data_IF_174905589791
#
_entry.id   IF_174905589791
#
_cell.length_a   1.000
_cell.length_b   1.000
_cell.length_c   1.000
_cell.angle_alpha   90.00
_cell.angle_beta   90.00
_cell.angle_gamma   90.00
#
_symmetry.space_group_name_H-M   'P 1'
#
loop_
_entity.id
_entity.type
_entity.pdbx_description
1 polymer ?
#
# COMPACT_ATOMS: atom_id res chain seq x y z
N UNK A 1 13.32 13.09 -5.97
CA UNK A 1 12.38 12.96 -7.19
C UNK A 1 13.31 11.97 -8.16
N UNK A 2 12.69 11.06 -8.60
CA UNK A 2 13.50 10.03 -9.25
C UNK A 2 12.20 9.59 -10.50
N UNK A 3 12.53 8.81 -11.56
CA UNK A 3 11.59 8.51 -12.84
C UNK A 3 11.45 6.58 -12.83
N UNK A 4 10.44 6.17 -13.13
CA UNK A 4 10.42 4.77 -13.37
C UNK A 4 9.97 4.83 -15.21
N UNK A 5 10.94 4.73 -15.81
CA UNK A 5 11.14 5.24 -17.41
C UNK A 5 10.19 6.56 -17.61
N UNK A 6 9.56 7.29 -18.43
CA UNK A 6 8.42 7.91 -18.66
C UNK A 6 7.58 8.61 -17.23
N UNK A 7 7.54 7.99 -16.38
CA UNK A 7 7.16 8.39 -15.11
C UNK A 7 7.57 9.32 -14.25
N UNK A 8 7.48 10.07 -14.02
CA UNK A 8 8.23 11.21 -12.87
C UNK A 8 7.28 11.17 -11.41
N UNK A 9 8.24 10.42 -10.64
CA UNK A 9 7.86 10.67 -9.36
C UNK A 9 8.31 11.39 -8.36
N UNK A 10 7.47 12.45 -8.29
CA UNK A 10 8.19 13.74 -7.58
C UNK A 10 8.74 13.74 -6.26
N UNK A 11 9.12 12.67 -5.28
CA UNK A 11 9.45 12.35 -4.11
C UNK A 11 9.77 10.97 -4.09
N UNK A 12 11.10 10.60 -2.92
CA UNK A 12 11.47 8.88 -2.70
C UNK A 12 10.16 8.55 -1.83
N UNK A 13 8.92 8.40 -0.89
CA UNK A 13 8.37 8.65 0.00
C UNK A 13 6.97 7.73 -1.23
N UNK A 14 6.81 5.91 -1.25
CA UNK A 14 5.92 5.66 -2.18
C UNK A 14 4.70 4.82 -1.19
N UNK A 15 3.46 4.71 -1.13
CA UNK A 15 2.55 4.03 -0.61
C UNK A 15 2.52 2.59 -0.95
N UNK A 16 2.65 1.81 -0.42
CA UNK A 16 2.51 0.07 -0.18
C UNK A 16 1.50 -0.09 -0.90
N UNK A 17 1.09 -1.26 -1.55
CA UNK A 17 -0.52 -1.77 -2.35
C UNK A 17 -0.51 -2.41 -0.36
N UNK A 18 -1.52 -2.35 -0.26
CA UNK A 18 -2.73 -3.04 0.83
C UNK A 18 -4.06 -3.88 0.41
N UNK A 19 -3.94 -4.76 0.81
CA UNK A 19 -5.44 -5.94 -0.06
C UNK A 19 -6.36 -5.40 1.21
N UNK A 20 -7.43 -5.24 0.82
CA UNK A 20 -8.63 -4.31 2.27
C UNK A 20 -8.02 -3.05 2.58
N UNK A 21 -7.28 -2.54 2.12
CA UNK A 21 -6.86 -1.27 2.82
C UNK A 21 -6.91 0.10 1.61
N UNK A 22 -5.82 -0.02 0.40
CA UNK A 22 -5.55 0.67 -0.52
C UNK A 22 -6.58 1.12 -1.35
N UNK A 23 -7.86 1.42 -1.19
CA UNK A 23 -9.22 2.01 -1.60
C UNK A 23 -9.25 3.24 -2.52
N UNK A 24 -9.14 3.77 -3.56
CA UNK A 24 -9.46 5.21 -3.80
C UNK A 24 -9.23 5.76 -2.93
N UNK A 25 -10.08 6.42 -1.94
CA UNK A 25 -10.58 6.96 -0.52
C UNK A 25 -8.92 7.18 -0.04
N UNK A 26 -8.39 6.21 0.32
CA UNK A 26 -7.21 6.18 1.03
C UNK A 26 -6.08 6.88 0.08
N UNK A 27 -6.00 6.09 -0.70
CA UNK A 27 -4.93 6.60 -2.17
C UNK A 27 -5.12 8.16 -2.00
N UNK A 28 -6.25 8.48 -2.53
CA UNK A 28 -6.03 10.33 -2.40
C UNK A 28 -5.60 10.69 -1.19
N UNK A 29 -6.10 10.19 -0.05
CA UNK A 29 -5.84 10.92 1.08
C UNK A 29 -4.13 10.78 1.40
N UNK A 30 -3.72 9.32 0.84
CA UNK A 30 -2.71 9.38 1.04
C UNK A 30 -1.14 10.19 0.08
N UNK A 31 -2.03 10.59 -1.14
CA UNK A 31 -2.05 11.13 -2.20
C UNK A 31 -1.54 12.98 -1.68
N UNK A 32 -2.39 13.30 -1.39
CA UNK A 32 -2.43 14.60 -0.39
C UNK A 32 -1.79 14.91 1.05
N UNK A 33 -1.40 13.83 1.21
CA UNK A 33 -0.28 13.80 2.79
C UNK A 33 0.79 13.57 1.43
N UNK A 34 1.75 13.87 0.46
CA UNK A 34 2.79 13.92 -0.11
C UNK A 34 3.11 12.18 -0.84
N UNK A 35 2.29 11.28 -0.53
CA UNK A 35 3.23 10.42 -1.36
C UNK A 35 3.22 10.80 -2.95
N UNK A 36 4.76 10.19 -3.20
CA UNK A 36 5.23 11.01 -4.26
C UNK A 36 4.55 9.41 -5.48
N UNK A 37 4.57 8.23 -4.73
CA UNK A 37 3.82 7.28 -5.90
C UNK A 37 2.50 6.38 -4.94
N UNK A 38 1.30 6.40 -5.08
CA UNK A 38 0.68 5.51 -4.47
C UNK A 38 0.11 4.11 -5.74
N UNK A 39 0.16 2.85 -4.69
CA UNK A 39 0.28 1.61 -5.24
C UNK A 39 -1.56 1.11 -5.01
N UNK A 40 -1.91 0.72 -6.05
CA UNK A 40 -3.75 0.06 -5.59
C UNK A 40 -3.41 -1.07 -5.08
N UNK A 41 -4.47 -2.10 -4.64
CA UNK A 41 -4.71 -3.10 -4.45
C UNK A 41 -4.21 -4.26 -5.34
N UNK A 42 -3.60 -5.48 -4.97
CA UNK A 42 -3.29 -6.16 -5.70
C UNK A 42 -4.83 -7.08 -6.54
N UNK A 43 -5.06 -6.91 -7.68
CA UNK A 43 -6.45 -7.63 -8.57
C UNK A 43 -5.49 -8.61 -8.82
N UNK A 44 -7.15 -9.66 -9.12
CA UNK A 44 -6.84 -10.78 -9.73
C UNK A 44 -6.93 -10.86 -10.96
N UNK A 45 -5.69 -11.48 -12.18
CA UNK A 45 -6.01 -11.83 -13.32
C UNK A 45 -6.76 -12.53 -13.70
N UNK A 46 -7.40 -13.75 -13.32
CA UNK A 46 -8.83 -14.77 -13.60
C UNK A 46 -9.67 -13.42 -13.38
N UNK A 47 -9.95 -12.79 -11.81
CA UNK A 47 -11.36 -11.71 -12.18
C UNK A 47 -11.18 -10.58 -13.23
N UNK A 48 -10.61 -10.42 -13.24
CA UNK A 48 -10.20 -8.84 -14.34
C UNK A 48 -11.03 -9.78 -15.94
N UNK A 49 -10.57 -10.97 -15.75
CA UNK A 49 -10.53 -11.30 -17.60
C UNK A 49 -12.32 -11.94 -17.49
N UNK A 50 -12.88 -12.29 -16.30
CA UNK A 50 -14.08 -12.55 -15.89
C UNK A 50 -14.83 -11.52 -15.68
N UNK A 51 -14.49 -10.26 -15.79
CA UNK A 51 -15.32 -8.96 -15.30
C UNK A 51 -15.97 -9.05 -14.32
N UNK A 52 -15.60 -9.73 -12.97
CA UNK A 52 -16.40 -9.51 -11.96
C UNK A 52 -16.25 -8.03 -11.16
N UNK A 53 -17.79 -8.07 -11.16
CA UNK A 53 -18.21 -6.87 -10.44
C UNK A 53 -17.36 -5.85 -9.50
N UNK A 54 -17.21 -6.56 -7.96
CA UNK A 54 -16.31 -6.54 -7.65
C UNK A 54 -15.08 -5.95 -7.79
N UNK A 55 -14.15 -6.28 -8.57
CA UNK A 55 -12.97 -6.66 -9.60
C UNK A 55 -12.80 -5.43 -9.88
N UNK A 56 -13.89 -4.90 -10.92
CA UNK A 56 -14.30 -4.32 -12.06
C UNK A 56 -13.79 -2.75 -11.28
N UNK A 57 -14.51 -2.86 -9.94
CA UNK A 57 -14.70 -1.36 -9.01
C UNK A 57 -13.54 -1.04 -8.37
N UNK A 58 -12.71 -1.97 -8.15
CA UNK A 58 -11.26 -2.31 -7.93
C UNK A 58 -9.97 -1.22 -8.94
N UNK A 59 -10.29 -1.57 -9.97
CA UNK A 59 -9.64 -0.58 -10.96
C UNK A 59 -10.04 0.75 -11.21
N UNK A 60 -11.00 1.12 -9.80
CA UNK A 60 -11.29 2.55 -9.94
C UNK A 60 -10.02 3.54 -10.01
N UNK A 61 -9.57 4.42 -10.40
CA UNK A 61 -8.58 5.29 -10.54
C UNK A 61 -9.33 6.94 -9.85
N UNK A 62 -8.80 7.60 -8.92
CA UNK A 62 -8.94 8.95 -9.66
C UNK A 62 -8.04 9.79 -10.20
N UNK A 63 -8.42 10.53 -10.96
CA UNK A 63 -7.27 11.46 -11.38
C UNK A 63 -6.40 12.39 -10.38
N UNK A 64 -6.58 12.67 -9.37
CA UNK A 64 -5.94 13.18 -8.25
C UNK A 64 -5.21 12.51 -7.49
N UNK A 65 -5.17 10.96 -7.74
CA UNK A 65 -4.18 10.45 -6.97
C UNK A 65 -2.59 9.58 -7.90
N UNK A 66 -2.85 10.03 -9.28
CA UNK A 66 -1.36 9.79 -10.12
C UNK A 66 -0.55 10.96 -9.74
N UNK A 67 0.88 10.48 -9.60
CA UNK A 67 0.79 8.59 -10.26
C UNK A 67 0.51 7.82 -9.64
N UNK A 68 0.20 6.77 -9.85
CA UNK A 68 -0.41 5.49 -9.12
C UNK A 68 0.18 4.22 -10.36
N UNK A 69 0.05 3.11 -9.39
CA UNK A 69 1.27 1.79 -9.33
C UNK A 69 -0.52 0.81 -9.44
N UNK A 70 -1.08 0.29 -10.75
CA UNK A 70 -2.01 -0.87 -10.05
C UNK A 70 -1.21 -1.93 -10.32
N UNK A 71 -1.22 -2.71 -9.25
CA UNK A 71 -0.80 -4.14 -8.62
C UNK A 71 -2.15 -5.23 -9.29
N UNK A 72 -0.79 -6.24 -9.95
CA UNK A 72 -1.78 -7.33 -10.75
C UNK A 72 -1.36 -8.94 -9.64
N UNK A 73 -1.79 -9.58 -10.16
CA UNK A 73 -1.23 -11.04 -9.22
C UNK A 73 -2.20 -12.01 -10.30
N UNK A 74 -1.15 -13.15 -10.71
CA UNK A 74 -1.50 -14.45 -11.05
C UNK A 74 -0.64 -15.70 -11.27
N UNK A 75 -0.88 -16.83 -11.40
CA UNK A 75 -0.10 -17.74 -11.47
C UNK A 75 0.37 -18.08 -12.62
N UNK A 76 -0.63 -18.06 -14.00
CA UNK A 76 -0.47 -18.10 -15.14
C UNK A 76 0.02 -17.24 -16.09
N UNK A 77 0.88 -17.72 -16.95
CA UNK A 77 1.53 -16.62 -17.93
C UNK A 77 0.13 -15.46 -18.70
N UNK A 78 -0.38 -16.60 -19.69
CA UNK A 78 -1.17 -16.13 -20.74
C UNK A 78 -2.39 -15.44 -19.83
N UNK A 79 -2.67 -15.85 -18.72
CA UNK A 79 -4.07 -14.67 -17.69
C UNK A 79 -3.41 -13.53 -17.49
N UNK A 80 -2.11 -13.23 -17.36
CA UNK A 80 -1.56 -12.04 -16.59
C UNK A 80 -1.37 -11.62 -17.90
N UNK A 81 -0.58 -12.13 -18.69
CA UNK A 81 -0.83 -10.79 -20.01
C UNK A 81 -1.82 -10.35 -20.17
N UNK A 82 -3.13 -11.57 -20.82
CA UNK A 82 -4.61 -10.42 -20.72
C UNK A 82 -4.55 -9.42 -20.18
N UNK A 83 -4.80 -9.62 -18.76
CA UNK A 83 -5.09 -9.17 -17.78
C UNK A 83 -3.89 -7.47 -17.63
N UNK A 84 -3.22 -7.49 -18.06
CA UNK A 84 -2.04 -6.89 -18.44
C UNK A 84 -2.57 -5.35 -19.73
N UNK A 85 -2.54 -6.18 -20.51
CA UNK A 85 -3.25 -5.52 -21.99
C UNK A 85 -4.62 -5.06 -21.00
N UNK A 86 -5.73 -5.60 -20.32
CA UNK A 86 -6.63 -5.01 -19.92
C UNK A 86 -6.17 -3.84 -19.08
N UNK A 87 -5.63 -3.99 -18.55
CA UNK A 87 -5.23 -2.36 -17.29
C UNK A 87 -4.83 -1.48 -18.01
N UNK A 88 -3.88 -1.94 -19.16
CA UNK A 88 -2.81 -0.81 -20.05
C UNK A 88 -3.96 -0.01 -20.74
N UNK A 89 -4.87 -0.65 -21.83
CA UNK A 89 -6.05 0.32 -22.46
C UNK A 89 -7.21 0.73 -21.80
N UNK A 90 -7.37 -0.01 -20.74
CA UNK A 90 -9.11 0.58 -20.01
C UNK A 90 -8.83 0.80 -18.41
N UNK A 91 -7.64 1.55 -18.30
CA UNK A 91 -7.58 2.36 -16.69
C UNK A 91 -6.80 3.53 -16.78
N UNK A 92 -6.49 4.35 -15.45
CA UNK A 92 -5.88 5.33 -15.70
C UNK A 92 -4.31 5.11 -15.12
N UNK A 93 -3.97 4.10 -14.86
CA UNK A 93 -2.92 3.74 -14.35
C UNK A 93 -1.91 4.16 -14.79
N UNK A 94 -0.50 4.87 -14.48
CA UNK A 94 0.78 5.27 -14.92
C UNK A 94 1.62 4.03 -15.24
N UNK A 95 1.48 2.63 -14.21
CA UNK A 95 2.07 1.61 -13.91
C UNK A 95 1.76 0.58 -13.70
N UNK A 96 1.80 -0.60 -14.12
CA UNK A 96 1.05 -1.91 -13.82
C UNK A 96 2.32 -2.27 -13.35
N UNK A 97 1.95 -2.97 -11.86
CA UNK A 97 2.88 -3.84 -11.01
C UNK A 97 2.60 -5.17 -10.93
N UNK A 98 3.83 -5.71 -11.02
CA UNK A 98 3.17 -7.35 -10.64
C UNK A 98 3.39 -8.13 -9.28
N UNK A 99 2.63 -8.55 -8.70
CA UNK A 99 2.74 -9.05 -6.97
C UNK A 99 3.27 -10.29 -7.30
N UNK A 100 4.33 -10.13 -6.51
CA UNK A 100 5.28 -11.47 -6.32
C UNK A 100 6.14 -11.95 -5.01
N UNK A 101 4.97 -10.60 -3.93
CA UNK A 101 5.87 -10.70 -2.38
C UNK A 101 4.00 -11.06 -1.27
N UNK A 102 3.02 -11.30 -1.99
CA UNK A 102 1.93 -12.00 -0.99
C UNK A 102 2.10 -12.60 -0.84
N UNK A 103 1.93 -13.45 0.57
CA UNK A 103 2.33 -14.95 1.37
C UNK A 103 1.21 -15.34 1.63
N UNK A 104 0.24 -15.18 1.54
CA UNK A 104 -1.19 -15.41 1.65
C UNK A 104 -1.38 -17.11 1.34
N UNK A 105 -2.10 -18.03 1.85
CA UNK A 105 -1.74 -19.51 1.27
C UNK A 105 -3.12 -19.39 0.31
N UNK A 106 -4.13 -18.85 -0.24
CA UNK A 106 -5.19 -18.34 -1.61
C UNK A 106 -4.30 -18.15 -2.05
N UNK A 107 -3.52 -17.52 -1.81
CA UNK A 107 -2.60 -16.53 -3.52
C UNK A 107 -1.44 -17.76 -4.11
N UNK A 108 -0.65 -18.14 -2.65
CA UNK A 108 0.26 -18.94 -3.12
C UNK A 108 0.03 -20.46 -3.41
N UNK A 109 -1.38 -20.71 -2.81
CA UNK A 109 -1.86 -22.38 -3.56
C UNK A 109 -2.05 -22.18 -5.42
N UNK A 110 -2.12 -20.97 -6.21
CA UNK A 110 -2.11 -21.11 -7.26
C UNK A 110 -1.32 -20.09 -8.19
N UNK A 111 0.23 -20.65 -7.67
CA UNK A 111 1.21 -20.60 -8.13
C UNK A 111 1.57 -18.85 -8.27
N UNK A 112 1.07 -17.90 -7.32
CA UNK A 112 0.84 -16.69 -7.75
C UNK A 112 1.77 -15.88 -6.08
N UNK A 113 1.91 -14.80 -6.54
CA UNK A 113 2.69 -14.05 -5.53
C UNK A 113 3.78 -14.22 -4.87
N UNK A 114 4.28 -14.94 -4.11
CA UNK A 114 5.42 -15.00 -3.23
C UNK A 114 5.99 -16.06 -3.52
N UNK A 115 4.92 -17.30 -4.45
CA UNK A 115 5.28 -18.60 -5.22
C UNK A 115 6.20 -18.47 -6.55
N UNK A 116 6.20 -17.02 -6.70
CA UNK A 116 6.90 -17.08 -8.23
C UNK A 116 8.18 -16.72 -7.67
N UNK A 117 8.67 -16.53 -6.24
CA UNK A 117 9.77 -16.34 -5.65
C UNK A 117 10.97 -17.74 -5.93
N UNK A 118 10.30 -18.63 -6.42
CA UNK A 118 11.03 -19.98 -6.16
C UNK A 118 11.69 -20.47 -7.32
N UNK A 119 11.22 -19.88 -8.62
CA UNK A 119 11.66 -20.09 -9.99
C UNK A 119 12.17 -18.75 -10.74
N UNK A 120 13.35 -18.91 -10.48
CA UNK A 120 13.91 -17.34 -11.29
C UNK A 120 13.74 -17.01 -12.45
N UNK A 121 13.75 -18.61 -13.29
CA UNK A 121 13.55 -18.59 -14.94
C UNK A 121 12.31 -18.52 -14.84
N UNK A 122 11.28 -18.53 -13.84
CA UNK A 122 9.78 -18.20 -14.69
C UNK A 122 9.46 -16.69 -14.38
N UNK A 123 10.00 -16.02 -13.24
CA UNK A 123 10.30 -14.43 -13.31
C UNK A 123 10.79 -13.98 -14.07
N UNK A 124 11.55 -14.55 -14.80
CA UNK A 124 12.42 -14.11 -16.19
C UNK A 124 10.96 -14.02 -17.33
N UNK A 125 10.29 -15.21 -17.45
CA UNK A 125 9.78 -15.17 -18.83
C UNK A 125 8.35 -14.33 -18.52
N UNK A 126 7.62 -14.59 -17.05
CA UNK A 126 6.02 -13.51 -16.82
C UNK A 126 6.73 -12.26 -16.97
N UNK A 127 7.78 -11.47 -16.78
CA UNK A 127 8.28 -10.55 -16.68
C UNK A 127 8.56 -9.78 -18.14
N UNK A 128 8.78 -10.86 -18.67
CA UNK A 128 9.93 -10.25 -19.99
C UNK A 128 7.89 -10.19 -21.09
N UNK A 129 7.43 -11.28 -20.86
CA UNK A 129 5.73 -11.40 -21.33
C UNK A 129 5.04 -10.11 -21.39
N UNK A 130 4.91 -9.61 -19.98
CA UNK A 130 4.32 -8.83 -19.79
C UNK A 130 4.47 -7.23 -20.16
N UNK A 131 6.33 -7.05 -20.13
CA UNK A 131 6.89 -6.11 -20.89
C UNK A 131 6.68 -5.70 -22.32
N UNK A 132 6.68 -7.00 -22.77
CA UNK A 132 6.47 -7.05 -24.46
C UNK A 132 5.20 -7.01 -24.85
N UNK A 133 3.72 -6.53 -24.11
CA UNK A 133 2.59 -6.71 -24.08
C UNK A 133 1.77 -5.24 -23.93
N UNK A 134 2.52 -4.54 -22.95
CA UNK A 134 2.13 -3.40 -22.77
C UNK A 134 2.67 -1.91 -22.93
N UNK A 135 2.06 -0.80 -23.10
CA UNK A 135 2.67 0.35 -23.35
C UNK A 135 3.35 0.68 -21.95
N UNK A 136 2.34 0.38 -20.89
CA UNK A 136 2.71 1.42 -19.52
C UNK A 136 4.51 0.49 -19.15
N UNK A 137 4.94 1.17 -17.82
CA UNK A 137 6.08 0.43 -17.11
C UNK A 137 5.47 -0.68 -16.60
N UNK A 138 6.37 -1.70 -16.82
CA UNK A 138 6.10 -2.93 -15.92
C UNK A 138 6.98 -2.69 -14.74
N UNK A 139 6.59 -2.83 -13.43
CA UNK A 139 7.02 -2.83 -12.24
C UNK A 139 6.92 -4.48 -11.44
N UNK A 140 7.63 -4.46 -10.48
CA UNK A 140 7.48 -5.86 -9.62
C UNK A 140 8.02 -5.86 -8.20
N UNK A 141 6.50 -6.10 -7.57
CA UNK A 141 7.11 -6.30 -5.97
C UNK A 141 7.14 -7.52 -5.40
N UNK A 142 8.49 -7.67 -4.67
CA UNK A 142 8.79 -9.14 -4.28
C UNK A 142 9.05 -9.05 -2.95
N UNK A 143 9.71 -10.37 -1.88
CA UNK A 143 9.91 -10.77 -1.21
C UNK A 143 11.65 -11.02 -1.21
N UNK A 144 12.31 -11.09 -0.37
CA UNK A 144 13.78 -11.78 -0.41
C UNK A 144 13.73 -12.94 -0.61
N UNK A 145 12.81 -14.10 -0.77
CA UNK A 145 12.78 -15.40 -0.68
C UNK A 145 11.04 -16.30 0.07
N UNK A 146 11.52 -17.34 -0.50
CA UNK A 146 10.20 -18.15 0.48
C UNK A 146 10.54 -18.03 2.03
N UNK A 147 11.54 -18.25 2.50
CA UNK A 147 12.17 -19.34 3.70
C UNK A 147 13.49 -19.18 3.65
N UNK A 148 14.27 -19.22 4.66
CA UNK A 148 15.38 -19.11 4.96
C UNK A 148 16.60 -20.00 4.09
N UNK A 149 16.17 -21.02 3.44
CA UNK A 149 16.78 -21.52 2.57
C UNK A 149 16.13 -21.90 1.21
N UNK A 150 15.61 -20.70 0.77
CA UNK A 150 15.00 -20.59 -0.55
C UNK A 150 15.13 -18.83 -0.71
N UNK A 151 16.34 -18.08 -0.77
CA UNK A 151 16.80 -16.44 -0.63
C UNK A 151 16.95 -16.89 -1.81
N UNK A 152 15.86 -16.91 -3.16
CA UNK A 152 16.70 -15.75 -4.60
C UNK A 152 16.59 -14.78 -5.10
N UNK A 153 16.42 -13.73 -3.75
CA UNK A 153 16.19 -12.22 -3.79
C UNK A 153 17.17 -12.10 -5.24
N UNK A 154 18.45 -12.09 -5.20
CA UNK A 154 19.73 -11.74 -6.25
C UNK A 154 18.90 -12.10 -7.61
N UNK A 155 19.12 -13.67 -7.56
CA UNK A 155 18.49 -14.16 -9.26
C UNK A 155 17.11 -13.70 -9.67
N UNK A 156 16.58 -13.53 -8.90
CA UNK A 156 14.91 -12.94 -9.33
C UNK A 156 15.06 -11.40 -9.77
N UNK A 157 15.92 -10.67 -8.69
CA UNK A 157 16.28 -9.34 -9.22
C UNK A 157 16.75 -8.92 -10.50
N UNK A 158 18.07 -9.97 -10.75
CA UNK A 158 19.11 -9.46 -11.92
C UNK A 158 17.77 -9.88 -13.29
N UNK A 159 17.05 -11.60 -13.20
CA UNK A 159 16.29 -11.97 -14.02
C UNK A 159 14.93 -10.44 -14.10
N UNK A 160 14.53 -10.03 -13.37
CA UNK A 160 13.57 -9.15 -13.88
C UNK A 160 13.87 -7.96 -14.14
N UNK A 161 15.27 -7.24 -14.10
CA UNK A 161 15.45 -6.10 -15.00
C UNK A 161 16.10 -6.43 -16.30
N UNK A 162 16.57 -7.80 -16.30
CA UNK A 162 16.95 -8.45 -17.77
C UNK A 162 15.53 -8.55 -18.04
N UNK A 163 14.78 -8.72 -17.92
CA UNK A 163 13.48 -9.27 -18.48
C UNK A 163 12.81 -7.62 -18.83
N UNK A 164 13.12 -6.51 -18.57
CA UNK A 164 12.50 -5.14 -18.71
C UNK A 164 11.83 -4.67 -17.92
N UNK A 165 12.05 -5.50 -16.76
CA UNK A 165 11.36 -4.62 -15.02
C UNK A 165 11.85 -2.96 -15.28
N UNK A 166 10.83 -2.25 -14.98
CA UNK A 166 11.05 -0.61 -15.03
C UNK A 166 11.81 -0.06 -13.77
N UNK A 167 11.58 -1.01 -12.49
CA UNK A 167 11.86 -0.58 -11.28
C UNK A 167 11.18 -2.16 -10.43
N UNK A 168 12.12 -2.10 -8.83
CA UNK A 168 11.36 -3.28 -8.12
C UNK A 168 11.58 -2.69 -6.91
N UNK A 169 10.15 -3.30 -6.01
CA UNK A 169 10.16 -3.15 -4.72
C UNK A 169 10.34 -3.92 -4.07
N UNK A 170 11.23 -4.17 -2.88
CA UNK A 170 11.87 -5.27 -1.62
C UNK A 170 11.22 -5.00 -0.43
N UNK A 171 10.94 -6.42 -0.49
CA UNK A 171 10.38 -6.17 1.36
C UNK A 171 11.46 -7.34 1.77
N UNK A 172 12.21 -6.93 2.65
CA UNK A 172 13.22 -7.48 3.24
C UNK A 172 12.66 -8.58 3.75
N UNK A 173 11.88 -9.32 4.04
CA UNK A 173 10.88 -10.63 4.50
C UNK A 173 11.37 -11.91 3.84
N UNK A 174 11.24 -12.89 4.22
CA UNK A 174 10.82 -13.83 3.32
C UNK A 174 9.30 -14.03 3.28
N UNK A 175 8.11 -15.09 2.58
CA UNK A 175 6.96 -15.20 2.63
C UNK A 175 6.97 -16.05 3.78
N UNK A 176 8.04 -16.86 4.87
CA UNK A 176 7.50 -17.71 5.97
C UNK A 176 7.53 -16.68 6.88
N UNK A 177 8.45 -15.89 7.25
CA UNK A 177 8.03 -14.87 7.88
C UNK A 177 7.00 -13.62 8.10
N UNK A 178 6.38 -13.86 6.92
CA UNK A 178 4.73 -13.19 7.17
C UNK A 178 5.35 -11.43 7.65
N UNK A 179 5.22 -11.25 9.28
CA UNK A 179 5.87 -9.82 9.42
C UNK A 179 6.41 -10.04 11.18
N UNK A 180 6.77 -11.25 11.13
CA UNK A 180 7.83 -11.53 12.00
C UNK A 180 9.22 -11.21 11.98
N UNK A 181 10.10 -10.96 13.36
CA UNK A 181 11.39 -10.71 13.22
C UNK A 181 11.31 -8.76 12.52
N UNK A 182 12.78 -8.76 12.08
CA UNK A 182 13.54 -7.65 11.54
C UNK A 182 13.00 -7.69 9.92
N UNK A 183 12.88 -6.91 9.24
CA UNK A 183 13.22 -6.83 7.88
C UNK A 183 14.80 -6.74 7.46
N UNK A 184 15.57 -7.47 6.60
CA UNK A 184 16.91 -7.62 6.34
C UNK A 184 16.79 -6.63 5.24
N UNK A 185 17.62 -5.21 5.06
CA UNK A 185 17.75 -3.89 4.92
C UNK A 185 18.84 -4.23 3.98
N UNK A 186 19.97 -5.17 4.16
CA UNK A 186 21.00 -5.74 3.34
C UNK A 186 20.81 -6.34 1.97
N UNK A 187 19.52 -6.83 1.90
CA UNK A 187 19.06 -7.47 0.79
C UNK A 187 19.03 -6.54 -0.50
N UNK A 188 18.47 -5.50 0.35
CA UNK A 188 18.06 -4.12 -0.61
C UNK A 188 19.13 -3.23 -1.07
N UNK A 189 20.21 -3.26 -0.37
CA UNK A 189 21.17 -2.43 -0.82
C UNK A 189 22.03 -3.20 -1.34
N UNK A 190 21.93 -4.86 -1.31
CA UNK A 190 22.75 -5.59 -2.03
C UNK A 190 22.14 -5.68 -3.72
N UNK A 191 21.20 -5.99 -3.72
CA UNK A 191 20.35 -5.82 -4.88
C UNK A 191 20.72 -4.04 -5.74
N UNK A 192 20.14 -3.33 -4.66
CA UNK A 192 20.69 -1.88 -4.99
C UNK A 192 22.05 -1.65 -5.72
N UNK A 193 23.60 -2.15 -5.40
CA UNK A 193 24.34 -2.24 -6.07
C UNK A 193 24.21 -2.69 -7.57
N UNK A 194 23.49 -3.63 -7.28
CA UNK A 194 24.21 -4.29 -8.88
C UNK A 194 22.85 -4.02 -9.82
N UNK A 195 21.85 -3.48 -9.65
CA UNK A 195 20.79 -3.17 -10.38
C UNK A 195 20.59 -1.80 -11.12
N UNK A 196 20.55 -1.40 -11.99
CA UNK A 196 20.82 0.33 -13.08
C UNK A 196 19.09 0.52 -13.30
N UNK A 197 18.02 0.02 -12.62
CA UNK A 197 16.66 0.01 -12.77
C UNK A 197 16.58 0.57 -11.28
N UNK A 198 15.57 1.81 -10.68
CA UNK A 198 15.24 1.60 -9.61
C UNK A 198 14.86 0.57 -8.68
N UNK A 199 15.11 0.98 -7.35
CA UNK A 199 14.96 -0.09 -6.14
C UNK A 199 14.86 0.69 -4.96
N UNK A 200 13.15 0.19 -4.72
CA UNK A 200 11.97 0.70 -3.93
C UNK A 200 12.30 -0.09 -2.62
N UNK A 201 13.10 0.38 -1.34
CA UNK A 201 12.78 -0.08 -0.36
C UNK A 201 11.55 -0.17 1.00
N UNK A 202 11.79 -1.54 0.92
CA UNK A 202 10.08 -1.38 1.97
C UNK A 202 10.73 -2.82 3.36
N UNK A 203 9.82 -2.57 4.50
CA UNK A 203 9.69 -3.17 5.26
C UNK A 203 10.48 -2.42 6.40
N UNK A 204 9.51 -2.38 7.84
CA UNK A 204 9.90 -1.83 9.35
C UNK A 204 9.91 -0.03 9.18
N UNK A 205 10.05 0.26 8.13
CA UNK A 205 9.62 1.60 8.01
C UNK A 205 8.53 2.43 8.88
N UNK A 206 8.83 2.93 9.81
CA UNK A 206 7.62 3.60 10.88
C UNK A 206 7.85 4.88 11.58
N UNK A 207 8.77 5.60 11.12
CA UNK A 207 9.02 6.58 11.38
C UNK A 207 10.05 7.74 10.46
N UNK A 208 9.38 8.80 9.96
CA UNK A 208 10.88 9.48 9.10
C UNK A 208 12.05 9.24 9.31
N UNK A 209 12.60 9.30 10.36
CA UNK A 209 14.01 9.10 10.72
C UNK A 209 14.20 7.34 10.19
N UNK A 210 13.54 6.35 9.74
CA UNK A 210 14.00 4.83 9.83
C UNK A 210 13.90 5.24 7.92
N UNK A 211 12.77 6.03 7.51
CA UNK A 211 12.79 6.26 6.29
C UNK A 211 14.35 6.86 5.59
N UNK A 212 14.55 7.61 6.30
CA UNK A 212 15.89 8.54 6.01
C UNK A 212 17.07 6.92 6.17
N UNK A 213 16.77 6.89 7.53
CA UNK A 213 18.30 5.57 7.23
C UNK A 213 18.38 4.57 6.48
N UNK A 214 16.79 4.30 5.86
CA UNK A 214 16.95 3.28 4.95
C UNK A 214 17.43 3.57 3.57
N UNK A 215 17.14 4.52 3.52
CA UNK A 215 17.65 5.54 2.20
C UNK A 215 19.60 5.45 2.30
N UNK A 216 20.07 6.02 3.47
CA UNK A 216 21.22 5.86 3.82
C UNK A 216 21.81 4.74 3.31
N UNK A 217 21.72 3.36 4.20
CA UNK A 217 21.57 2.35 4.98
C UNK A 217 21.83 1.77 3.37
N UNK A 218 20.90 1.85 2.70
CA UNK A 218 20.54 0.68 1.22
C UNK A 218 20.49 1.24 -0.15
N UNK A 219 20.91 2.96 -0.41
CA UNK A 219 20.86 4.02 -1.33
C UNK A 219 20.25 3.70 -2.04
N UNK A 220 18.63 2.96 -1.52
CA UNK A 220 17.94 2.28 -3.23
C UNK A 220 17.35 3.86 -2.99
N UNK A 221 16.41 3.98 -3.86
CA UNK A 221 15.73 5.35 -5.04
C UNK A 221 14.80 5.54 -4.66
N UNK A 222 13.65 5.00 -3.51
CA UNK A 222 12.93 5.31 -2.43
C UNK A 222 12.74 4.59 -1.35
N UNK A 223 11.83 4.58 -0.52
CA UNK A 223 11.50 4.14 0.31
C UNK A 223 10.07 3.78 0.09
N UNK A 224 9.23 2.43 0.89
CA UNK A 224 7.86 2.15 0.68
C UNK A 224 7.02 1.69 2.13
N UNK A 225 6.12 2.58 2.43
CA UNK A 225 5.85 2.68 3.52
C UNK A 225 4.18 1.66 3.39
N UNK A 226 4.15 1.30 4.15
CA UNK A 226 2.95 0.32 4.48
C UNK A 226 2.21 0.51 5.52
N UNK A 227 1.82 -0.31 6.77
CA UNK A 227 1.56 -0.31 7.85
C UNK A 227 1.20 0.56 8.94
N UNK A 228 2.36 1.55 8.35
CA UNK A 228 2.69 2.75 8.99
C UNK A 228 2.21 4.01 9.01
N UNK A 229 0.95 4.15 7.62
CA UNK A 229 0.55 4.95 6.91
C UNK A 229 -1.16 4.43 7.59
N UNK A 230 -1.52 3.38 7.96
CA UNK A 230 -3.02 3.07 8.51
C UNK A 230 -3.28 3.80 9.53
N UNK A 231 -4.41 4.60 8.79
CA UNK A 231 -4.90 5.73 9.73
C UNK A 231 -3.77 7.00 10.29
N UNK A 232 -2.84 7.35 9.72
CA UNK A 232 -1.83 7.82 10.30
C UNK A 232 -1.06 8.65 8.51
N UNK A 233 -1.97 9.18 7.86
CA UNK A 233 -0.98 9.39 6.43
C UNK A 233 -0.16 10.44 6.64
N UNK A 234 -0.52 11.35 7.65
CA UNK A 234 0.61 12.17 8.26
C UNK A 234 2.58 11.31 8.83
N UNK A 235 2.41 10.35 8.48
CA UNK A 235 3.46 9.25 8.23
C UNK A 235 4.40 9.59 7.13
N UNK A 236 3.76 10.04 6.00
CA UNK A 236 3.88 10.37 4.49
C UNK A 236 4.54 11.40 4.64
N UNK A 237 3.85 12.70 4.71
CA UNK A 237 4.07 14.04 5.06
C UNK A 237 5.10 14.19 5.63
N UNK A 238 4.70 13.84 7.11
CA UNK A 238 6.26 13.87 7.58
C UNK A 238 7.77 13.18 7.24
N UNK A 239 7.61 11.95 6.56
CA UNK A 239 8.77 11.45 5.95
C UNK A 239 9.06 12.64 4.87
N UNK A 240 8.58 12.79 3.76
CA UNK A 240 8.58 13.95 2.73
C UNK A 240 9.39 14.78 3.56
N UNK A 241 8.46 15.58 4.61
CA UNK A 241 9.20 16.88 4.94
C UNK A 241 10.79 16.71 5.52
N UNK A 242 11.04 15.35 6.50
CA UNK A 242 12.25 15.25 7.22
C UNK A 242 12.86 14.70 6.25
N UNK A 243 12.54 14.68 4.84
CA UNK A 243 13.72 13.72 4.26
C UNK A 243 14.26 15.24 3.22
N UNK A 244 13.38 16.44 3.55
CA UNK A 244 13.68 17.88 2.56
C UNK A 244 14.48 18.49 3.15
N UNK A 245 14.02 18.57 4.90
CA UNK A 245 14.31 19.83 5.59
C UNK A 245 15.56 19.23 6.51
N UNK A 246 15.53 18.31 7.10
CA UNK A 246 16.33 16.80 8.25
C UNK A 246 15.26 17.81 9.64
N UNK A 247 13.85 18.74 9.22
CA UNK A 247 13.22 18.36 10.41
C UNK A 247 11.34 17.51 10.69
N UNK A 248 11.85 17.22 12.35
CA UNK A 248 10.45 16.39 12.63
C UNK A 248 9.37 17.46 12.45
N UNK A 249 8.14 17.36 11.79
CA UNK A 249 7.24 17.86 12.07
C UNK A 249 6.19 17.43 13.23
N UNK A 250 5.63 18.07 13.56
CA UNK A 250 4.61 17.99 15.09
C UNK A 250 3.74 16.34 14.60
N UNK A 251 3.36 15.86 15.66
CA UNK A 251 2.24 14.44 15.70
C UNK A 251 1.02 15.37 15.48
N UNK A 252 0.48 14.45 14.45
CA UNK A 252 -1.02 15.05 14.58
C UNK A 252 -2.06 15.09 15.84
N UNK A 253 -2.93 15.98 16.46
CA UNK A 253 -3.82 15.91 17.35
C UNK A 253 -4.98 15.39 17.12
N UNK A 254 -5.61 14.83 18.18
CA UNK A 254 -6.34 13.86 18.04
C UNK A 254 -7.52 14.81 17.01
N UNK A 255 -7.78 16.04 17.00
CA UNK A 255 -8.90 16.66 16.56
C UNK A 255 -8.49 16.28 14.87
N UNK A 256 -7.18 16.83 14.36
CA UNK A 256 -6.87 16.39 13.28
C UNK A 256 -7.14 14.85 12.22
N UNK A 257 -7.14 13.85 13.56
CA UNK A 257 -7.07 12.45 13.05
C UNK A 257 -8.35 12.66 12.95
N UNK A 258 -9.23 12.96 13.52
CA UNK A 258 -10.82 12.79 13.61
C UNK A 258 -11.15 13.53 12.11
N UNK A 259 -11.20 14.84 12.07
CA UNK A 259 -11.35 15.33 10.67
C UNK A 259 -10.46 15.15 9.15
N UNK A 260 -9.50 14.02 9.45
CA UNK A 260 -9.34 13.07 8.27
C UNK A 260 -9.81 12.22 8.02
N UNK A 261 -10.56 11.32 9.12
CA UNK A 261 -10.78 10.20 9.23
C UNK A 261 -12.41 10.64 8.15
N UNK A 262 -12.95 11.90 8.96
CA UNK A 262 -14.08 12.36 8.41
C UNK A 262 -14.20 12.13 6.68
N UNK A 263 -12.74 13.39 6.34
CA UNK A 263 -12.48 13.85 5.36
C UNK A 263 -12.80 11.95 4.37
N UNK A 264 -11.88 11.22 4.91
CA UNK A 264 -11.86 9.75 3.98
C UNK A 264 -13.62 9.31 4.01
N UNK A 265 -14.05 9.18 4.83
CA UNK A 265 -15.71 8.36 4.39
C UNK A 265 -15.97 9.15 3.68
N UNK A 266 -15.73 11.13 3.69
CA UNK A 266 -17.31 11.60 2.72
C UNK A 266 -16.14 11.32 1.27
N UNK A 267 -14.78 11.17 0.90
CA UNK A 267 -14.50 10.30 -0.47
C UNK A 267 -14.73 8.97 -0.20
N UNK A 268 -14.95 8.59 0.17
CA UNK A 268 -15.64 6.42 0.16
C UNK A 268 -16.76 6.86 -0.45
N UNK A 269 -18.07 8.11 0.27
CA UNK A 269 -19.10 8.07 -0.91
C UNK A 269 -19.16 8.67 -1.42
N UNK A 270 -18.93 9.55 -2.50
CA UNK A 270 -18.30 10.34 -3.72
C UNK A 270 -18.40 9.01 -4.48
N UNK A 271 -17.66 7.52 -4.10
CA UNK A 271 -17.69 6.12 -5.08
C UNK A 271 -18.74 5.51 -4.90
N UNK A 272 -18.78 5.61 -3.55
CA UNK A 272 -19.87 3.89 -3.07
C UNK A 272 -21.16 4.58 -2.72
N UNK A 273 -21.93 3.52 -2.22
CA UNK A 273 -23.48 4.28 -1.59
C UNK A 273 -22.54 4.26 -0.07
N UNK A 274 -23.54 5.05 1.02
CA UNK A 274 -23.04 5.72 2.39
C UNK A 274 -23.07 4.53 2.84
N UNK A 275 -24.03 3.71 3.15
CA UNK A 275 -23.95 2.22 3.51
C UNK A 275 -22.71 1.47 3.73
N UNK A 276 -22.13 1.28 2.58
CA UNK A 276 -21.27 0.49 2.22
C UNK A 276 -19.60 0.88 2.25
N UNK A 277 -19.87 2.48 2.46
CA UNK A 277 -18.79 3.57 2.58
C UNK A 277 -18.70 3.34 4.39
N UNK A 278 -19.79 3.50 4.94
CA UNK A 278 -19.50 3.69 5.95
C UNK A 278 -18.99 2.19 7.00
N UNK A 279 -19.50 0.88 5.98
CA UNK A 279 -18.94 -0.38 6.75
C UNK A 279 -17.58 -0.79 6.48
N UNK A 280 -16.92 0.10 5.06
CA UNK A 280 -15.25 -0.08 4.65
C UNK A 280 -14.76 0.88 5.85
N UNK A 281 -15.53 2.29 6.27
CA UNK A 281 -14.67 2.74 6.96
C UNK A 281 -14.50 2.68 8.14
N UNK A 282 -15.35 1.62 9.32
CA UNK A 282 -15.44 1.11 10.03
C UNK A 282 -13.80 0.57 10.90
N UNK A 283 -13.12 -0.55 9.36
CA UNK A 283 -12.15 -0.71 9.77
C UNK A 283 -10.85 0.59 9.81
N UNK A 284 -11.11 1.06 8.72
CA UNK A 284 -9.98 2.49 8.63
C UNK A 284 -10.17 3.48 10.03
N UNK A 285 -11.34 3.72 10.01
CA UNK A 285 -11.98 4.85 12.00
C UNK A 285 -11.22 3.91 12.58
N UNK A 286 -11.09 2.44 13.10
CA UNK A 286 -10.48 1.82 14.26
C UNK A 286 -9.13 2.20 14.01
N UNK A 287 -8.22 2.56 12.78
CA UNK A 287 -6.87 2.60 12.90
C UNK A 287 -6.46 4.48 12.87
N UNK A 288 -7.48 5.47 12.57
CA UNK A 288 -7.22 7.23 12.86
C UNK A 288 -7.24 6.70 14.72
N UNK A 289 -8.13 6.32 15.56
CA UNK A 289 -8.27 6.35 16.85
C UNK A 289 -7.05 5.33 17.38
N UNK A 290 -6.01 5.15 16.81
CA UNK A 290 -5.11 4.21 17.46
C UNK A 290 -4.07 5.63 17.97
N UNK A 291 -3.48 5.12 19.26
CA UNK A 291 -2.82 5.96 20.23
C UNK A 291 -3.82 7.39 20.85
N UNK A 292 -4.63 7.22 20.86
CA UNK A 292 -5.40 8.71 21.42
C UNK A 292 -5.81 7.73 22.47
N UNK A 293 -6.25 8.67 23.79
CA UNK A 293 -6.42 8.55 25.42
C UNK A 293 -8.22 7.80 25.27
N UNK A 294 -8.85 6.99 25.26
CA UNK A 294 -10.23 6.48 25.18
C UNK A 294 -10.77 6.39 24.26
N UNK A 295 -9.53 6.11 23.01
CA UNK A 295 -9.98 5.38 21.23
C UNK A 295 -10.56 4.19 21.15
N UNK A 296 -10.21 3.18 22.24
CA UNK A 296 -10.56 2.06 22.58
C UNK A 296 -11.72 1.57 22.74
N UNK A 297 -12.47 2.92 23.48
CA UNK A 297 -13.91 2.32 23.83
C UNK A 297 -14.46 3.27 22.03
N UNK A 298 -14.15 3.91 21.55
CA UNK A 298 -14.71 4.03 20.08
C UNK A 298 -14.52 3.21 19.60
N UNK A 299 -13.66 2.71 19.25
CA UNK A 299 -13.31 1.46 18.47
C UNK A 299 -14.47 0.10 18.35
N UNK A 300 -15.06 -0.17 19.33
CA UNK A 300 -16.20 -0.94 19.99
C UNK A 300 -17.21 -0.36 19.35
N UNK A 301 -17.63 0.67 19.47
CA UNK A 301 -18.75 1.31 18.89
C UNK A 301 -18.97 1.92 17.59
N UNK A 302 -17.85 1.82 16.73
CA UNK A 302 -17.69 1.70 15.42
C UNK A 302 -18.80 0.72 14.28
N UNK A 303 -18.03 -0.09 15.22
CA UNK A 303 -18.95 -1.71 14.18
C UNK A 303 -20.40 -1.34 14.50
N UNK A 304 -21.16 -0.76 14.96
CA UNK A 304 -22.74 -0.39 14.88
C UNK A 304 -23.02 0.62 13.92
N UNK A 305 -22.19 1.32 13.49
CA UNK A 305 -22.35 2.60 12.81
C UNK A 305 -22.90 1.94 11.38
N UNK A 306 -23.79 3.00 10.74
CA UNK A 306 -24.63 2.98 9.24
C UNK A 306 -24.70 3.74 8.57
N UNK A 307 -24.57 5.19 9.07
CA UNK A 307 -24.59 6.23 8.10
C UNK A 307 -23.51 7.21 8.80
N UNK A 308 -23.02 8.16 7.72
CA UNK A 308 -22.10 8.98 8.12
C UNK A 308 -22.41 9.62 9.46
N UNK A 309 -23.55 10.35 9.62
CA UNK A 309 -24.30 11.34 10.95
C UNK A 309 -23.89 10.19 12.08
N UNK A 310 -23.95 9.23 12.16
CA UNK A 310 -23.75 8.37 13.74
C UNK A 310 -22.11 8.53 13.69
N UNK A 311 -21.42 8.24 12.51
CA UNK A 311 -20.19 8.16 12.62
C UNK A 311 -19.30 9.91 13.16
N UNK A 312 -20.32 10.92 13.00
CA UNK A 312 -19.53 12.21 12.64
C UNK A 312 -20.35 12.75 14.25
N UNK A 313 -21.23 11.84 15.06
CA UNK A 313 -22.00 12.54 16.65
C UNK A 313 -21.12 11.55 17.10
N UNK A 314 -20.72 10.23 16.74
CA UNK A 314 -20.08 9.55 17.61
C UNK A 314 -18.47 10.64 17.52
N UNK A 315 -17.79 10.69 16.80
CA UNK A 315 -16.59 11.73 16.62
C UNK A 315 -16.69 13.40 17.64
N UNK A 316 -17.91 13.26 17.37
CA UNK A 316 -18.26 14.81 17.77
C UNK A 316 -18.16 14.33 19.57
N UNK A 317 -18.59 13.78 19.92
CA UNK A 317 -19.04 13.42 22.06
C UNK A 317 -17.82 12.69 21.74
N UNK A 318 -16.62 12.20 21.68
CA UNK A 318 -15.60 11.83 21.82
C UNK A 318 -14.36 13.19 21.81
N UNK A 319 -14.47 14.29 20.83
CA UNK A 319 -13.57 15.23 20.73
C UNK A 319 -14.26 15.79 22.24
N UNK A 320 -15.67 16.40 22.77
CA UNK A 320 -16.26 16.93 23.77
C UNK A 320 -15.33 16.22 25.12
N UNK A 321 -15.52 14.92 24.96
CA UNK A 321 -14.46 14.29 26.11
C UNK A 321 -13.16 14.33 26.04
N UNK A 322 -12.97 14.42 24.70
CA UNK A 322 -11.04 14.29 25.58
C UNK A 322 -11.07 16.44 25.73
N UNK A 323 -11.83 16.86 25.17
CA UNK A 323 -11.83 18.83 25.33
C UNK A 323 -11.76 18.89 27.09
N UNK A 324 -13.14 18.38 27.74
CA UNK A 324 -13.52 18.73 29.07
C UNK A 324 -12.55 18.02 29.85
N UNK A 325 -11.99 16.78 29.56
CA UNK A 325 -11.22 15.59 30.68
C UNK A 325 -11.81 15.45 31.82
N UNK A 326 -13.26 15.20 31.09
CA UNK A 326 -14.52 14.54 32.45
C UNK A 326 -14.23 12.92 32.05
N UNK A 327 -14.69 12.09 32.83
CA UNK A 327 -14.63 10.61 32.31
C UNK A 327 -16.17 10.42 31.71
N UNK A 328 -16.29 9.56 30.90
CA UNK A 328 -17.50 9.56 30.17
C UNK A 328 -18.33 8.96 31.31
N UNK A 329 -19.48 9.75 31.15
CA UNK A 329 -20.53 8.98 32.18
C UNK A 329 -20.57 7.23 31.65
N UNK A 330 -20.95 6.29 32.31
CA UNK A 330 -20.84 4.87 32.28
C UNK A 330 -22.43 4.48 31.53
N UNK A 331 -22.54 4.41 30.07
CA UNK A 331 -23.98 4.64 29.55
C UNK A 331 -24.48 3.30 30.68
N UNK A 332 -25.70 3.52 31.58
CA UNK A 332 -26.26 2.86 32.57
C UNK A 332 -27.29 1.62 31.27
N UNK A 333 -26.62 0.35 31.33
CA UNK A 333 -27.50 -0.27 30.66
C UNK A 333 -28.42 -0.62 30.97
N UNK A 334 -29.12 -0.07 30.67
CA UNK A 334 -30.63 -0.16 31.57
C UNK A 334 -31.14 -1.49 30.60
N UNK A 335 -31.62 -2.62 31.46
CA UNK A 335 -31.68 -3.88 31.66
C UNK A 335 -33.45 -4.34 30.91
#
# INVERSE_FOLDING_TARGET
>A
MFKIRKVEIPNRVVLAPMAGVCNAAFRLTAKEFGAGLVCAEMVSDKAILFNNKKTMNMLYIDPRERPLSLQIFGGEIETLVEAAKYVDKNTEADIIDLNMGCPVPKITKVDAGSKLLLDPDKVYEVIARLVDSVSKPVTVKMRMGWDDEHIYIMDNARNAERAGASAIAIHGRTKVQMYSGKANWDVIRDVKKELKIPVIGNGDVTTPELAKKMLDDTNCDAVMIGRAALGNPWMLYRTVKYLETGELTEEPSPREKIDVCLLHLRRLMEIKPERVAVHEMRKHAAYYMKGIKGGAKVKKELNTLNSYAEMENLFGEFLDYLESGIATPKKEIII
#
